data_IF_803161163800
#
_entry.id   IF_803161163800
#
_cell.length_a   1.000
_cell.length_b   1.000
_cell.length_c   1.000
_cell.angle_alpha   90.00
_cell.angle_beta   90.00
_cell.angle_gamma   90.00
#
_symmetry.space_group_name_H-M   'P 1'
#
loop_
_entity.id
_entity.type
_entity.pdbx_description
1 polymer ?
#
# COMPACT_ATOMS: atom_id res chain seq x y z
N UNK A 1 22.19 0.39 26.83
CA UNK A 1 22.38 -1.12 25.57
C UNK A 1 21.26 -1.55 25.70
N UNK A 2 20.20 -0.86 24.90
CA UNK A 2 18.60 -1.23 24.94
C UNK A 2 18.35 -2.28 23.57
N UNK A 3 17.97 -3.44 24.17
CA UNK A 3 17.69 -5.07 23.41
C UNK A 3 16.57 -4.12 22.66
N UNK A 4 16.14 -3.38 21.73
CA UNK A 4 15.01 -3.43 21.05
C UNK A 4 14.67 -4.42 19.79
N UNK A 5 15.19 -5.52 19.91
CA UNK A 5 15.27 -6.98 19.29
C UNK A 5 13.55 -6.55 18.50
N UNK A 6 13.29 -7.00 17.08
CA UNK A 6 11.45 -7.36 16.89
C UNK A 6 11.19 -8.09 17.76
N UNK A 7 10.47 -8.11 18.21
CA UNK A 7 9.02 -9.18 18.82
C UNK A 7 8.69 -10.05 17.95
N UNK A 8 9.20 -10.95 17.52
CA UNK A 8 8.02 -12.25 17.39
C UNK A 8 7.09 -11.98 16.71
N UNK A 9 5.76 -11.58 16.29
CA UNK A 9 4.45 -11.71 16.23
C UNK A 9 3.87 -12.74 16.82
N UNK A 10 3.13 -12.07 18.00
CA UNK A 10 2.28 -13.41 18.61
C UNK A 10 1.55 -13.99 17.61
N UNK A 11 1.60 -15.62 17.14
CA UNK A 11 0.77 -16.31 16.93
C UNK A 11 -1.15 -16.09 17.28
N UNK A 12 -1.38 -15.59 16.55
CA UNK A 12 -3.24 -15.91 17.50
C UNK A 12 -3.63 -14.24 17.45
N UNK A 13 -2.78 -13.44 17.20
CA UNK A 13 -3.54 -11.59 17.17
C UNK A 13 -4.56 -11.82 16.03
N UNK A 14 -5.62 -11.36 15.98
CA UNK A 14 -6.49 -10.95 14.42
C UNK A 14 -6.22 -10.25 13.48
N UNK A 15 -5.97 -10.26 12.39
CA UNK A 15 -5.42 -9.37 10.97
C UNK A 15 -5.44 -7.99 11.09
N UNK A 16 -6.86 -7.47 11.14
CA UNK A 16 -6.93 -6.23 11.62
C UNK A 16 -5.99 -5.24 13.00
N UNK A 17 -6.29 -6.46 13.90
CA UNK A 17 -5.32 -5.39 15.13
C UNK A 17 -4.09 -5.94 15.02
N UNK A 18 -3.44 -6.63 14.53
CA UNK A 18 -1.87 -6.62 13.67
C UNK A 18 -1.70 -5.94 12.74
N UNK A 19 -2.37 -5.47 12.06
CA UNK A 19 -2.57 -4.16 11.06
C UNK A 19 -2.26 -2.94 12.23
N UNK A 20 -3.51 -2.47 13.19
CA UNK A 20 -3.81 -1.23 13.91
C UNK A 20 -2.45 -1.46 14.51
N UNK A 21 -1.93 -2.14 15.19
CA UNK A 21 -0.45 -2.36 15.97
C UNK A 21 0.72 -1.75 15.21
N UNK A 22 1.16 -1.91 13.99
CA UNK A 22 2.14 -1.32 13.18
C UNK A 22 1.89 0.09 13.03
N UNK A 23 0.87 0.76 13.18
CA UNK A 23 0.94 2.39 13.84
C UNK A 23 2.08 2.98 14.75
N UNK A 24 2.75 2.04 15.71
CA UNK A 24 3.76 1.62 16.83
C UNK A 24 4.48 2.21 16.13
N UNK A 25 5.15 1.39 15.02
CA UNK A 25 6.64 1.81 14.14
C UNK A 25 6.65 2.82 13.78
N UNK A 26 5.63 3.73 13.51
CA UNK A 26 5.75 5.53 12.94
C UNK A 26 6.17 5.53 11.68
N UNK A 27 6.60 7.16 11.09
CA UNK A 27 6.85 6.55 9.51
C UNK A 27 8.41 6.54 9.66
N UNK A 28 8.81 5.32 8.85
CA UNK A 28 10.02 5.16 8.38
C UNK A 28 10.66 5.50 7.66
N UNK A 29 11.24 6.52 6.64
CA UNK A 29 12.02 6.78 5.44
C UNK A 29 13.04 5.99 5.05
N UNK A 30 12.69 5.60 3.62
CA UNK A 30 13.41 4.30 3.47
C UNK A 30 12.06 3.44 2.47
N UNK A 31 13.21 3.12 1.49
CA UNK A 31 12.83 1.78 0.54
C UNK A 31 12.43 0.78 0.75
N UNK A 32 13.83 0.16 1.40
CA UNK A 32 14.59 -0.98 1.72
C UNK A 32 13.36 -2.28 2.69
N UNK A 33 12.73 -1.95 3.36
CA UNK A 33 11.49 -2.73 3.55
C UNK A 33 10.97 -2.74 2.24
N UNK A 34 10.34 -1.79 2.23
CA UNK A 34 8.88 -2.13 1.01
C UNK A 34 9.53 -3.18 -0.30
N UNK A 35 11.28 -2.58 -0.29
CA UNK A 35 11.30 -3.28 -2.10
C UNK A 35 11.64 -4.32 -1.55
N UNK A 36 12.04 -4.96 -0.43
CA UNK A 36 12.37 -6.53 0.25
C UNK A 36 11.10 -7.10 0.29
N UNK A 37 10.08 -6.60 0.54
CA UNK A 37 8.49 -7.17 0.25
C UNK A 37 7.94 -7.32 -0.44
N UNK A 38 8.08 -6.45 -1.38
CA UNK A 38 7.89 -6.27 -3.03
C UNK A 38 8.37 -7.56 -3.62
N UNK A 39 9.52 -7.68 -3.73
CA UNK A 39 10.05 -8.81 -4.09
C UNK A 39 9.54 -10.18 -3.19
N UNK A 40 9.33 -10.64 -1.88
CA UNK A 40 8.84 -11.09 -1.20
C UNK A 40 7.19 -11.69 -2.15
N UNK A 41 6.31 -10.91 -2.38
CA UNK A 41 5.23 -10.34 -3.27
C UNK A 41 5.08 -11.26 -4.48
N UNK A 42 6.57 -11.43 -5.19
CA UNK A 42 6.57 -11.78 -6.42
C UNK A 42 6.53 -10.02 -7.25
N UNK A 43 6.48 -8.97 -6.80
CA UNK A 43 6.64 -7.98 -7.23
C UNK A 43 5.47 -7.54 -8.73
N UNK A 44 4.50 -7.19 -7.22
CA UNK A 44 2.73 -7.26 -7.45
C UNK A 44 2.70 -5.71 -8.51
N UNK A 45 3.39 -4.83 -7.76
CA UNK A 45 3.41 -3.43 -8.56
C UNK A 45 3.71 -3.40 -9.93
N UNK A 46 4.75 -4.45 -10.55
CA UNK A 46 5.07 -4.27 -11.77
C UNK A 46 4.00 -5.11 -12.49
N UNK A 47 2.78 -5.45 -12.70
CA UNK A 47 1.56 -5.58 -13.50
C UNK A 47 1.02 -5.04 -14.14
N UNK A 48 1.03 -3.84 -13.93
CA UNK A 48 0.43 -2.53 -14.22
C UNK A 48 0.74 -1.18 -14.27
N UNK A 49 0.66 -0.11 -14.90
CA UNK A 49 1.72 1.22 -15.38
C UNK A 49 1.06 1.60 -14.14
N UNK A 50 1.39 2.69 -13.30
CA UNK A 50 0.88 3.70 -12.38
C UNK A 50 0.97 5.31 -12.76
N UNK A 51 0.52 5.68 -12.47
CA UNK A 51 0.58 7.33 -12.36
C UNK A 51 0.96 7.82 -10.69
N UNK A 52 1.95 8.65 -10.43
CA UNK A 52 2.20 8.71 -9.10
C UNK A 52 1.75 10.44 -8.88
N UNK A 53 1.61 10.82 -7.45
CA UNK A 53 0.78 11.96 -7.38
C UNK A 53 1.46 11.83 -6.00
N UNK A 54 2.84 13.25 -5.71
CA UNK A 54 3.06 13.76 -4.65
C UNK A 54 2.80 15.73 -4.56
N UNK A 55 3.41 15.90 -3.39
CA UNK A 55 3.22 17.26 -2.72
C UNK A 55 1.87 17.45 -1.77
N UNK A 56 2.26 19.10 -1.48
CA UNK A 56 1.94 19.31 -0.33
C UNK A 56 0.18 19.30 0.12
N UNK A 57 -0.39 19.81 -0.66
CA UNK A 57 -1.76 19.96 -0.64
C UNK A 57 -2.53 19.34 -2.15
N UNK A 58 -4.09 18.96 -1.79
CA UNK A 58 -4.72 18.48 -3.15
C UNK A 58 -4.41 17.18 -3.80
N UNK A 59 -3.04 16.11 -3.65
CA UNK A 59 -3.14 15.26 -3.30
C UNK A 59 -3.81 13.96 -3.85
N UNK A 60 -5.08 14.12 -2.58
CA UNK A 60 -5.93 13.07 -2.64
C UNK A 60 -7.20 13.36 -3.57
N UNK A 61 -7.04 14.90 -4.03
CA UNK A 61 -8.18 15.40 -4.80
C UNK A 61 -7.79 14.85 -6.25
N UNK A 62 -6.78 15.15 -6.35
CA UNK A 62 -6.11 15.36 -7.89
C UNK A 62 -6.09 13.64 -7.95
N UNK A 63 -5.55 12.93 -7.42
CA UNK A 63 -5.82 11.24 -7.39
C UNK A 63 -7.39 10.71 -7.60
N UNK A 64 -8.37 11.13 -6.94
CA UNK A 64 -9.38 10.89 -7.05
C UNK A 64 -10.06 11.37 -8.23
N UNK A 65 -10.13 12.41 -8.92
CA UNK A 65 -10.22 13.29 -10.26
C UNK A 65 -9.61 12.18 -11.14
N UNK A 66 -8.50 11.92 -11.55
CA UNK A 66 -7.61 11.43 -12.47
C UNK A 66 -8.02 9.88 -12.01
N UNK A 67 -8.40 9.01 -11.51
CA UNK A 67 -8.68 7.80 -11.53
C UNK A 67 -10.24 7.71 -11.42
N UNK A 68 -11.01 9.05 -11.01
CA UNK A 68 -12.25 8.73 -11.93
C UNK A 68 -12.63 9.15 -13.54
N UNK A 69 -11.48 9.85 -13.97
CA UNK A 69 -11.84 10.38 -15.22
C UNK A 69 -11.24 9.07 -16.16
N UNK A 70 -9.94 8.52 -15.58
CA UNK A 70 -9.79 7.29 -16.52
C UNK A 70 -10.44 6.14 -16.11
N UNK A 71 -11.27 5.76 -15.19
CA UNK A 71 -12.65 5.22 -15.45
C UNK A 71 -14.01 4.91 -15.92
N UNK A 72 -13.91 6.79 -16.43
CA UNK A 72 -14.79 6.88 -16.81
C UNK A 72 -14.31 6.73 -18.98
N UNK A 73 -13.52 6.82 -19.01
CA UNK A 73 -12.55 6.69 -20.14
C UNK A 73 -12.53 4.55 -20.37
N UNK A 74 -13.11 3.78 -19.29
CA UNK A 74 -13.17 2.58 -19.90
C UNK A 74 -11.67 1.41 -19.55
N UNK A 75 -11.06 2.28 -18.86
CA UNK A 75 -10.20 1.58 -17.88
C UNK A 75 -10.28 0.93 -16.63
N UNK A 76 -9.79 -0.07 -16.21
CA UNK A 76 -10.43 -0.59 -14.29
C UNK A 76 -9.16 0.07 -13.64
N UNK A 77 -9.17 0.81 -13.13
CA UNK A 77 -8.50 1.93 -12.27
C UNK A 77 -8.56 1.29 -10.71
N UNK A 78 -6.72 1.25 -10.21
CA UNK A 78 -6.92 0.71 -9.15
C UNK A 78 -6.06 2.21 -8.62
N UNK A 79 -6.91 2.64 -7.04
CA UNK A 79 -6.37 4.48 -6.78
C UNK A 79 -6.16 3.89 -5.32
N UNK A 80 -4.80 4.26 -4.65
CA UNK A 80 -4.77 4.30 -3.70
C UNK A 80 -4.20 5.72 -2.43
N UNK A 81 -4.93 6.07 -1.94
CA UNK A 81 -5.16 6.89 -0.79
C UNK A 81 -4.46 7.46 0.37
N UNK A 82 -4.34 8.09 0.85
CA UNK A 82 -4.31 8.67 2.57
C UNK A 82 -4.33 9.79 2.70
N UNK A 83 -4.60 10.65 4.31
CA UNK A 83 -5.37 9.18 5.23
C UNK A 83 -6.54 8.89 4.64
N UNK A 84 -7.20 7.47 5.59
CA UNK A 84 -9.01 7.42 5.36
C UNK A 84 -9.59 8.27 6.39
N UNK A 85 -10.46 8.37 6.00
CA UNK A 85 -11.96 9.27 7.00
C UNK A 85 -12.17 8.40 8.51
N UNK A 86 -13.27 6.99 7.62
CA UNK A 86 -13.82 5.96 8.61
C UNK A 86 -13.72 4.83 8.34
N UNK A 87 -13.26 4.39 7.23
CA UNK A 87 -12.73 2.94 7.30
C UNK A 87 -11.28 2.86 6.94
N UNK A 88 -10.78 1.69 6.79
CA UNK A 88 -9.07 1.66 6.12
C UNK A 88 -9.27 1.19 4.40
N UNK A 89 -10.42 0.71 3.77
CA UNK A 89 -10.83 0.27 2.70
C UNK A 89 -10.45 1.47 2.14
N UNK A 90 -11.14 2.80 2.37
CA UNK A 90 -11.24 4.01 1.73
C UNK A 90 -9.65 4.24 1.32
N UNK A 91 -8.52 3.96 1.72
CA UNK A 91 -7.41 3.67 0.75
C UNK A 91 -7.05 2.99 -0.23
N UNK A 92 -7.77 2.47 -0.42
CA UNK A 92 -7.68 1.34 -1.73
C UNK A 92 -9.02 1.36 -2.36
N UNK A 93 -8.74 1.77 -3.69
CA UNK A 93 -10.37 1.84 -4.48
C UNK A 93 -9.81 0.98 -6.28
N UNK A 94 -10.98 0.33 -6.38
CA UNK A 94 -11.04 -0.60 -7.84
C UNK A 94 -11.93 0.29 -8.43
N UNK A 95 -11.80 0.72 -9.76
CA UNK A 95 -13.27 1.04 -10.70
C UNK A 95 -14.05 1.79 -9.70
N UNK A 96 -13.46 3.00 -8.68
CA UNK A 96 -14.55 3.96 -8.21
C UNK A 96 -14.83 4.27 -7.00
N UNK A 97 -14.79 2.26 -6.73
CA UNK A 97 -15.75 1.46 -5.53
C UNK A 97 -14.21 1.04 -4.24
N UNK A 98 -14.64 0.99 -2.94
CA UNK A 98 -14.42 0.38 -1.82
C UNK A 98 -13.97 -1.20 -2.37
N UNK A 99 -12.50 -1.89 -2.10
CA UNK A 99 -12.69 -2.79 -1.83
C UNK A 99 -12.98 -3.52 -0.55
N UNK A 100 -13.43 -5.07 -1.19
CA UNK A 100 -14.27 -6.10 0.17
C UNK A 100 -13.32 -5.82 1.26
N UNK A 101 -14.07 -6.14 2.28
CA UNK A 101 -12.21 -6.18 3.43
C UNK A 101 -12.06 -7.51 3.44
N UNK A 102 -12.65 -8.44 3.19
CA UNK A 102 -12.05 -10.02 2.87
C UNK A 102 -10.71 -9.48 1.91
N UNK A 103 -10.95 -9.00 0.88
CA UNK A 103 -9.64 -8.64 -0.36
C UNK A 103 -8.38 -8.19 0.41
N UNK A 104 -8.84 -7.25 1.75
CA UNK A 104 -7.78 -7.07 2.55
C UNK A 104 -7.11 -7.69 3.50
N UNK A 105 -8.44 -8.42 4.33
CA UNK A 105 -7.44 -9.18 5.09
C UNK A 105 -6.91 -10.46 4.45
N UNK A 106 -7.16 -10.99 3.59
CA UNK A 106 -6.00 -11.82 2.89
C UNK A 106 -4.92 -11.09 2.26
N UNK A 107 -4.73 -9.40 1.82
CA UNK A 107 -3.51 -9.35 1.32
C UNK A 107 -2.50 -9.18 2.80
N UNK A 108 -3.42 -9.12 3.74
CA UNK A 108 -2.59 -8.22 5.09
C UNK A 108 -2.14 -10.06 5.29
N UNK A 109 -3.11 -11.27 5.48
CA UNK A 109 -2.60 -12.85 5.84
C UNK A 109 -1.08 -13.06 5.12
N UNK A 110 -1.08 -12.51 3.66
CA UNK A 110 0.13 -12.56 3.03
C UNK A 110 1.11 -11.58 3.00
N UNK A 111 0.87 -10.59 3.67
CA UNK A 111 2.23 -9.49 3.95
C UNK A 111 2.50 -10.07 5.18
N UNK A 112 1.47 -10.31 6.48
CA UNK A 112 2.36 -10.97 7.44
C UNK A 112 3.13 -12.00 7.96
N UNK A 113 2.54 -12.90 6.65
CA UNK A 113 2.98 -14.18 6.66
C UNK A 113 4.37 -14.21 5.96
N UNK A 114 4.87 -13.49 5.24
CA UNK A 114 6.58 -13.14 4.58
C UNK A 114 7.26 -12.14 5.34
N UNK A 115 6.42 -11.43 5.93
CA UNK A 115 7.28 -10.42 6.79
C UNK A 115 8.32 -11.32 7.65
N UNK A 116 7.47 -12.41 8.22
CA UNK A 116 8.16 -13.00 9.16
C UNK A 116 9.29 -13.84 8.63
N UNK A 117 9.52 -13.91 7.48
CA UNK A 117 10.37 -15.39 6.68
C UNK A 117 11.61 -14.32 6.71
N UNK A 118 12.43 -15.14 7.74
CA UNK A 118 13.75 -14.80 7.88
C UNK A 118 14.62 -14.32 6.68
N UNK A 119 15.50 -12.73 6.43
CA UNK A 119 15.44 -11.95 7.54
C UNK A 119 13.87 -11.77 8.26
N UNK A 120 13.38 -11.66 9.45
CA UNK A 120 12.23 -10.44 9.80
C UNK A 120 12.17 -9.55 9.11
N UNK A 121 11.29 -8.61 8.63
CA UNK A 121 11.34 -6.97 8.23
C UNK A 121 10.09 -6.72 9.06
N UNK A 122 9.91 -5.43 9.93
CA UNK A 122 9.25 -4.71 10.33
C UNK A 122 9.07 -3.62 9.14
N UNK A 123 7.40 -3.43 9.05
CA UNK A 123 6.78 -2.59 7.96
C UNK A 123 5.86 -2.13 8.30
N UNK A 124 5.91 -0.88 8.33
CA UNK A 124 5.02 0.56 9.23
C UNK A 124 3.35 0.33 8.48
N UNK A 125 2.88 1.25 9.47
CA UNK A 125 1.02 0.75 8.76
C UNK A 125 0.95 1.10 7.43
N UNK A 126 1.97 2.35 6.85
CA UNK A 126 1.78 2.68 5.78
C UNK A 126 1.86 1.75 4.61
N UNK A 127 3.13 1.45 4.81
CA UNK A 127 3.67 0.45 3.85
C UNK A 127 2.90 -1.14 3.58
N UNK A 128 2.54 -1.59 5.07
CA UNK A 128 1.44 -2.69 4.74
C UNK A 128 0.37 -2.36 4.08
N UNK A 129 -0.27 -1.57 4.03
CA UNK A 129 -1.48 -0.89 3.19
C UNK A 129 -0.92 -0.81 1.79
N UNK A 130 -0.01 0.31 1.35
CA UNK A 130 0.53 -0.07 0.03
C UNK A 130 0.89 -1.16 -0.65
N UNK A 131 1.23 -2.49 0.33
CA UNK A 131 1.59 -3.58 -0.40
C UNK A 131 0.68 -4.09 -0.28
N UNK A 132 -0.30 -4.06 0.10
CA UNK A 132 -2.01 -4.75 -0.06
C UNK A 132 -2.20 -4.02 -0.74
N UNK A 133 -2.30 -2.88 -1.22
CA UNK A 133 -3.06 -2.10 -2.43
C UNK A 133 -2.87 -2.76 -3.62
N UNK A 134 -1.24 -3.02 -4.13
CA UNK A 134 -0.37 -3.91 -4.53
C UNK A 134 -1.05 -5.29 -5.26
N UNK A 135 -0.96 -5.79 -4.13
CA UNK A 135 -1.72 -7.61 -4.38
C UNK A 135 -2.99 -7.41 -4.98
N UNK A 136 -3.58 -6.51 -4.43
CA UNK A 136 -5.14 -6.42 -4.83
C UNK A 136 -5.18 -5.89 -6.00
N UNK A 137 -4.69 -4.84 -6.47
CA UNK A 137 -4.58 -4.73 -7.96
C UNK A 137 -4.04 -5.34 -9.25
N UNK A 138 -2.82 -6.47 -8.19
CA UNK A 138 -2.43 -7.47 -9.18
C UNK A 138 -3.68 -8.71 -9.37
N UNK A 139 -4.22 -8.51 -8.23
CA UNK A 139 -5.27 -9.83 -8.35
C UNK A 139 -6.69 -9.21 -8.64
N UNK A 140 -6.98 -8.57 -8.78
CA UNK A 140 -8.14 -7.68 -9.73
C UNK A 140 -7.79 -7.73 -11.06
N UNK A 141 -6.46 -7.56 -11.85
CA UNK A 141 -6.40 -7.15 -13.05
C UNK A 141 -6.25 -5.56 -13.43
N UNK A 142 -5.87 -4.77 -12.55
CA UNK A 142 -6.05 -3.49 -12.99
C UNK A 142 -5.50 -3.38 -14.45
N UNK A 143 -6.07 -2.41 -15.16
CA UNK A 143 -5.42 -1.35 -16.33
C UNK A 143 -4.30 -0.98 -15.96
N UNK A 144 -4.65 0.20 -14.72
CA UNK A 144 -3.42 1.33 -14.23
C UNK A 144 -3.87 1.47 -12.73
N UNK A 145 -3.06 1.45 -11.70
CA UNK A 145 -2.99 2.57 -10.64
C UNK A 145 -2.67 4.18 -10.83
N UNK A 146 -3.60 4.41 -9.88
CA UNK A 146 -2.97 6.04 -9.10
C UNK A 146 -2.75 6.09 -7.90
N UNK A 147 -1.48 6.18 -7.68
CA UNK A 147 -0.83 6.06 -6.18
C UNK A 147 -0.43 7.61 -5.74
N UNK A 148 -1.13 7.89 -4.57
CA UNK A 148 -0.90 8.96 -3.98
C UNK A 148 0.32 8.41 -2.97
N UNK A 149 1.27 9.41 -2.95
CA UNK A 149 2.24 9.42 -2.12
C UNK A 149 1.58 10.10 -0.37
N UNK A 150 1.96 8.98 0.47
CA UNK A 150 1.76 9.52 2.10
C UNK A 150 2.48 10.68 2.21
N UNK A 151 3.61 10.64 2.62
CA UNK A 151 4.73 11.92 2.64
C UNK A 151 5.87 12.05 2.13
N UNK A 152 6.27 13.49 1.27
CA UNK A 152 7.28 13.97 0.57
C UNK A 152 7.18 13.13 -0.82
N UNK A 153 8.06 12.01 -0.92
CA UNK A 153 8.04 11.38 -2.52
C UNK A 153 9.13 10.34 -2.45
N UNK A 154 10.60 11.29 -1.87
CA UNK A 154 11.57 10.46 -2.75
C UNK A 154 12.07 9.62 -1.60
N UNK A 155 11.15 9.16 -0.61
CA UNK A 155 11.57 8.07 0.92
C UNK A 155 10.47 8.05 1.20
N UNK A 156 9.03 7.80 0.36
CA UNK A 156 8.18 7.47 0.49
C UNK A 156 7.96 6.05 -0.24
N UNK A 157 7.20 5.13 0.67
CA UNK A 157 6.88 3.54 -0.02
C UNK A 157 6.51 3.55 -1.36
N UNK A 158 5.39 4.39 -1.92
CA UNK A 158 4.76 4.72 -3.10
C UNK A 158 5.95 4.79 -4.32
N UNK A 159 7.18 5.45 -3.82
CA UNK A 159 8.34 5.60 -4.81
C UNK A 159 8.74 4.32 -5.54
N UNK A 160 8.18 3.35 -4.64
CA UNK A 160 8.93 1.60 -5.66
C UNK A 160 7.93 1.77 -6.87
N UNK A 161 6.67 1.94 -6.85
CA UNK A 161 6.70 2.24 -8.43
C UNK A 161 6.98 2.52 -9.51
N UNK A 162 7.19 2.03 -10.64
CA UNK A 162 7.82 2.86 -11.51
C UNK A 162 6.51 3.60 -12.31
N UNK A 163 6.23 4.81 -12.09
CA UNK A 163 5.54 5.41 -12.82
C UNK A 163 5.64 6.12 -14.46
N UNK A 164 4.93 5.98 -14.64
CA UNK A 164 5.22 6.56 -16.32
C UNK A 164 4.97 7.70 -16.22
N UNK A 165 4.14 8.65 -15.51
CA UNK A 165 3.60 9.55 -15.12
C UNK A 165 3.79 10.02 -13.43
N UNK A 166 4.68 11.41 -13.41
CA UNK A 166 4.08 11.49 -11.85
C UNK A 166 3.66 13.28 -12.16
N UNK A 167 2.75 13.46 -10.84
CA UNK A 167 2.64 15.28 -10.68
C UNK A 167 2.75 15.42 -9.50
#
# INVERSE_FOLDING_TARGET
>A
MDEHGPKSPVSGMPIRDWLKDRRRIGMQPGLEATMTMLARLDMPHMHFPCVHIAGSNGKGTTASHLANALTLGGNMVGLFTSPHLCHVEERIRVDGKLIDPKQLDKALHAIRTLSTKAPAIEISYFETLFLAAMIIFRSVGVDRAVIETGLGGRLDATRACIADLTI
#
